data_IF_283062383350
#
_entry.id   IF_283062383350
#
_cell.length_a   1.000
_cell.length_b   1.000
_cell.length_c   1.000
_cell.angle_alpha   90.00
_cell.angle_beta   90.00
_cell.angle_gamma   90.00
#
_symmetry.space_group_name_H-M   'P 1'
#
loop_
_entity.id
_entity.type
_entity.pdbx_description
1 polymer ?
#
# COMPACT_ATOMS: atom_id res chain seq x y z
N UNK A 1 -0.35 12.74 15.00
CA UNK A 1 -1.96 12.91 15.46
C UNK A 1 -2.72 12.15 16.18
N UNK A 2 -3.27 12.15 17.83
CA UNK A 2 -4.26 11.69 17.98
C UNK A 2 -5.40 12.00 17.68
N UNK A 3 -6.07 12.17 16.25
CA UNK A 3 -7.05 11.98 15.98
C UNK A 3 -8.43 12.11 16.86
N UNK A 4 -9.26 12.38 17.16
CA UNK A 4 -10.55 12.51 18.30
C UNK A 4 -11.24 11.30 17.52
N UNK A 5 -11.66 10.16 18.61
CA UNK A 5 -12.14 9.04 18.18
C UNK A 5 -13.92 9.44 18.05
N UNK A 6 -14.38 9.50 16.54
CA UNK A 6 -15.41 9.51 16.14
C UNK A 6 -16.16 8.18 17.16
N UNK A 7 -16.52 8.57 18.50
CA UNK A 7 -17.68 8.12 19.22
C UNK A 7 -19.39 7.93 19.18
N UNK A 8 -19.28 8.04 18.07
CA UNK A 8 -20.71 8.22 17.72
C UNK A 8 -21.76 6.64 17.90
N UNK A 9 -22.53 7.03 18.92
CA UNK A 9 -23.53 5.58 19.77
C UNK A 9 -23.81 4.76 18.72
N UNK A 10 -24.11 5.16 17.49
CA UNK A 10 -25.01 4.27 16.18
C UNK A 10 -23.92 3.45 15.82
N UNK A 11 -22.49 3.46 15.89
CA UNK A 11 -21.32 2.97 15.41
C UNK A 11 -21.41 1.27 16.16
N UNK A 12 -21.43 0.85 17.18
CA UNK A 12 -21.84 -0.20 17.78
C UNK A 12 -23.39 -0.83 18.00
N UNK A 13 -24.04 0.07 17.82
CA UNK A 13 -25.64 -0.61 18.58
C UNK A 13 -26.49 -0.83 17.39
N UNK A 14 -26.55 -0.23 16.51
CA UNK A 14 -27.25 -0.64 15.43
C UNK A 14 -26.86 -0.92 14.11
N UNK A 15 -25.90 -2.30 14.10
CA UNK A 15 -25.48 -2.62 12.80
C UNK A 15 -25.58 -3.48 12.09
N UNK A 16 -26.69 -3.75 11.11
CA UNK A 16 -26.35 -5.15 10.05
C UNK A 16 -25.71 -4.99 9.21
N UNK A 17 -24.38 -5.96 9.23
CA UNK A 17 -23.58 -6.54 8.49
C UNK A 17 -23.89 -7.25 7.43
N UNK A 18 -23.97 -6.73 5.77
CA UNK A 18 -24.58 -7.22 4.79
C UNK A 18 -23.02 -7.88 4.56
N UNK A 19 -23.36 -9.72 4.28
CA UNK A 19 -22.33 -10.20 2.97
C UNK A 19 -22.14 -9.25 1.34
N UNK A 20 -21.14 -9.60 1.50
CA UNK A 20 -20.50 -8.03 0.34
C UNK A 20 -19.78 -9.58 -0.47
N UNK A 21 -19.97 -8.80 -2.02
CA UNK A 21 -19.62 -9.59 -3.33
C UNK A 21 -18.17 -8.95 -3.12
N UNK A 22 -16.94 -9.84 -3.75
CA UNK A 22 -15.88 -9.45 -4.42
C UNK A 22 -15.53 -9.36 -5.44
N UNK A 23 -15.91 -8.69 -6.81
CA UNK A 23 -15.81 -8.91 -8.14
C UNK A 23 -13.86 -8.13 -8.34
N UNK A 24 -13.07 -9.06 -9.16
CA UNK A 24 -11.73 -9.13 -9.36
C UNK A 24 -11.88 -7.96 -10.48
N UNK A 25 -11.07 -7.03 -10.27
CA UNK A 25 -10.39 -6.01 -10.98
C UNK A 25 -9.08 -6.32 -12.09
N UNK A 26 -9.63 -7.11 -13.34
CA UNK A 26 -8.32 -7.81 -13.78
C UNK A 26 -7.30 -7.39 -13.94
N UNK A 27 -7.55 -6.19 -14.30
CA UNK A 27 -6.00 -4.86 -14.71
C UNK A 27 -5.04 -5.25 -13.31
N UNK A 28 -6.00 -5.13 -12.33
CA UNK A 28 -5.09 -5.15 -11.46
C UNK A 28 -4.42 -6.75 -10.68
N UNK A 29 -4.64 -7.51 -11.77
CA UNK A 29 -3.62 -8.81 -11.33
C UNK A 29 -1.91 -9.05 -11.21
N UNK A 30 -1.57 -9.19 -10.37
CA UNK A 30 -0.18 -8.77 -10.28
C UNK A 30 0.41 -10.85 -9.53
N UNK A 31 1.54 -11.06 -10.20
CA UNK A 31 2.04 -12.42 -9.61
C UNK A 31 2.72 -12.11 -8.84
N UNK A 32 2.47 -12.99 -6.92
CA UNK A 32 3.12 -12.68 -6.39
C UNK A 32 4.56 -13.64 -6.26
N UNK A 33 5.92 -12.74 -6.14
CA UNK A 33 6.91 -13.25 -6.62
C UNK A 33 7.72 -14.35 -5.84
N UNK A 34 7.12 -14.65 -4.43
CA UNK A 34 7.91 -15.70 -3.81
C UNK A 34 6.84 -16.26 -3.32
N UNK A 35 6.64 -17.83 -3.07
CA UNK A 35 5.91 -18.94 -2.57
C UNK A 35 6.17 -18.41 -0.89
N UNK A 36 4.51 -17.89 -0.16
CA UNK A 36 4.22 -17.60 1.03
C UNK A 36 5.21 -18.93 1.92
N UNK A 37 4.67 -19.67 1.36
CA UNK A 37 5.05 -21.10 2.02
C UNK A 37 5.31 -22.25 0.87
N UNK A 38 6.31 -22.27 0.50
CA UNK A 38 7.03 -23.78 -0.25
C UNK A 38 7.12 -23.14 -2.11
N UNK A 39 5.95 -24.45 -2.62
CA UNK A 39 6.45 -24.48 -4.02
C UNK A 39 5.42 -23.85 -4.63
N UNK A 40 4.48 -23.20 -4.28
CA UNK A 40 2.84 -22.43 -4.64
C UNK A 40 3.23 -21.01 -5.37
N UNK A 41 3.17 -20.99 -6.53
CA UNK A 41 2.75 -19.82 -6.98
C UNK A 41 1.83 -18.64 -6.62
N UNK A 42 1.64 -17.96 -5.86
CA UNK A 42 0.41 -16.97 -5.75
C UNK A 42 0.11 -15.84 -6.37
N UNK A 43 -0.85 -15.25 -6.47
CA UNK A 43 -1.41 -13.83 -7.07
C UNK A 43 -1.92 -13.04 -6.72
N UNK A 44 -1.56 -11.45 -6.51
CA UNK A 44 -2.73 -11.08 -6.03
C UNK A 44 -3.63 -10.07 -7.20
N UNK A 45 -5.00 -9.36 -6.81
CA UNK A 45 -5.94 -8.87 -7.45
C UNK A 45 -6.85 -7.93 -6.36
N UNK A 46 -6.61 -6.94 -6.94
CA UNK A 46 -7.52 -5.98 -6.25
C UNK A 46 -8.68 -6.11 -6.86
N UNK A 47 -9.94 -6.40 -5.58
CA UNK A 47 -11.26 -6.39 -5.57
C UNK A 47 -12.04 -5.17 -5.47
N UNK A 48 -13.33 -5.14 -6.18
CA UNK A 48 -14.50 -4.33 -5.49
C UNK A 48 -15.47 -4.81 -4.89
N UNK A 49 -15.99 -4.35 -3.85
CA UNK A 49 -17.35 -4.42 -3.24
C UNK A 49 -18.41 -4.34 -4.00
N UNK A 50 -19.04 -4.98 -3.90
CA UNK A 50 -20.25 -5.05 -4.84
C UNK A 50 -21.92 -5.84 -3.78
N UNK A 51 -22.86 -4.95 -3.77
CA UNK A 51 -23.93 -5.48 -2.81
C UNK A 51 -24.31 -6.77 -3.75
N UNK A 52 -24.79 -7.91 -2.62
CA UNK A 52 -25.55 -8.95 -3.18
C UNK A 52 -26.69 -9.10 -3.95
N UNK A 53 -27.62 -8.15 -3.59
CA UNK A 53 -28.80 -8.33 -3.92
C UNK A 53 -29.01 -7.84 -5.10
N UNK A 54 -27.92 -6.77 -5.77
CA UNK A 54 -28.30 -5.76 -7.06
C UNK A 54 -27.10 -5.49 -7.76
N UNK A 55 -25.80 -6.16 -7.04
CA UNK A 55 -24.47 -5.76 -7.48
C UNK A 55 -24.05 -4.81 -8.12
N UNK A 56 -24.77 -3.64 -7.06
CA UNK A 56 -24.20 -1.85 -7.19
C UNK A 56 -23.16 -2.42 -6.43
N UNK A 57 -22.35 -1.20 -6.80
CA UNK A 57 -20.70 -1.10 -6.02
C UNK A 57 -20.98 -0.09 -4.74
N UNK A 58 -20.54 -1.02 -3.71
CA UNK A 58 -19.76 -0.16 -2.24
C UNK A 58 -19.22 0.93 -2.38
N UNK A 59 -19.86 2.51 -2.72
CA UNK A 59 -18.98 3.41 -3.02
C UNK A 59 -18.34 3.66 -1.39
N UNK A 60 -18.55 3.32 -0.34
CA UNK A 60 -17.98 3.57 0.83
C UNK A 60 -16.53 2.61 1.34
N UNK A 61 -16.22 1.95 0.49
CA UNK A 61 -14.89 1.12 0.27
C UNK A 61 -14.12 2.45 0.13
N UNK A 62 -12.63 2.66 0.28
CA UNK A 62 -11.74 3.59 0.10
C UNK A 62 -11.38 3.09 -1.00
N UNK A 63 -11.24 2.53 -1.67
CA UNK A 63 -10.65 2.67 -3.21
C UNK A 63 -11.59 3.58 -4.06
N UNK A 64 -13.16 2.94 -3.74
CA UNK A 64 -14.13 3.66 -4.48
C UNK A 64 -14.55 5.17 -4.18
N UNK A 65 -14.41 5.46 -3.18
CA UNK A 65 -14.88 7.06 -2.38
C UNK A 65 -13.63 7.73 -3.15
N UNK A 66 -11.98 7.32 -2.80
CA UNK A 66 -11.19 7.76 -3.98
C UNK A 66 -11.33 8.03 -4.95
N UNK A 67 -12.16 7.34 -6.52
CA UNK A 67 -12.11 7.44 -7.42
C UNK A 67 -13.33 8.13 -7.95
N UNK A 68 -14.19 8.27 -7.18
CA UNK A 68 -15.77 9.04 -7.02
C UNK A 68 -15.00 10.52 -6.82
N UNK A 69 -13.81 10.79 -5.76
CA UNK A 69 -13.30 11.99 -6.03
C UNK A 69 -12.54 12.84 -7.14
N UNK A 70 -11.82 11.75 -7.62
CA UNK A 70 -10.89 11.90 -8.58
C UNK A 70 -11.44 12.04 -10.13
N UNK A 71 -12.54 11.53 -10.46
CA UNK A 71 -13.92 11.57 -11.61
C UNK A 71 -13.69 13.11 -11.02
N UNK A 72 -14.94 13.69 -9.78
CA UNK A 72 -15.10 14.87 -9.76
C UNK A 72 -14.54 16.02 -10.46
N UNK A 73 -12.82 15.95 -9.62
CA UNK A 73 -11.97 16.26 -10.08
C UNK A 73 -11.58 16.64 -11.68
N UNK A 74 -11.29 15.65 -12.09
CA UNK A 74 -11.64 15.92 -13.69
C UNK A 74 -13.08 16.52 -14.39
N UNK A 75 -13.82 15.76 -14.01
CA UNK A 75 -15.11 16.42 -14.59
C UNK A 75 -15.35 17.56 -14.65
N UNK A 76 -15.84 18.64 -13.31
CA UNK A 76 -16.45 19.65 -12.60
C UNK A 76 -15.43 20.47 -13.07
N UNK A 77 -13.81 20.22 -12.71
CA UNK A 77 -12.46 21.69 -12.60
C UNK A 77 -11.54 21.21 -13.36
N UNK A 78 -11.37 19.80 -14.62
CA UNK A 78 -10.79 19.87 -15.13
C UNK A 78 -8.97 19.38 -14.34
N UNK A 79 -8.95 19.15 -13.58
CA UNK A 79 -7.87 18.92 -12.62
C UNK A 79 -7.65 17.24 -12.77
N UNK A 80 -6.55 16.99 -12.76
CA UNK A 80 -5.77 15.61 -12.16
C UNK A 80 -4.78 15.95 -11.37
N UNK A 81 -5.11 15.00 -10.37
CA UNK A 81 -4.40 14.61 -9.08
C UNK A 81 -3.18 13.75 -9.60
N UNK A 82 -1.73 13.85 -9.03
CA UNK A 82 -0.59 13.49 -9.21
C UNK A 82 -0.28 12.93 -7.92
N UNK A 83 0.08 11.86 -7.64
CA UNK A 83 0.38 11.11 -6.12
C UNK A 83 1.86 10.53 -6.43
N UNK A 84 2.61 10.77 -5.18
CA UNK A 84 3.64 9.56 -4.81
C UNK A 84 3.32 8.86 -3.44
N UNK A 85 3.95 7.85 -2.83
CA UNK A 85 4.05 7.68 -1.79
C UNK A 85 5.67 7.77 -1.39
N UNK A 86 5.65 7.58 0.37
CA UNK A 86 6.83 7.81 0.42
C UNK A 86 6.43 6.33 1.91
N UNK A 87 7.38 5.25 2.17
CA UNK A 87 7.01 4.20 2.60
C UNK A 87 7.98 4.10 3.75
N UNK A 88 7.61 4.83 5.10
CA UNK A 88 9.11 4.38 5.76
C UNK A 88 8.67 2.88 6.70
N UNK A 89 10.16 1.80 6.83
CA UNK A 89 9.41 0.81 7.33
C UNK A 89 10.64 0.35 8.47
N UNK A 90 10.92 -0.48 9.11
CA UNK A 90 11.92 -1.36 9.78
C UNK A 90 11.58 -2.33 9.28
N UNK A 91 13.68 -3.23 9.44
CA UNK A 91 13.73 -4.50 9.06
C UNK A 91 13.90 -4.97 10.84
N UNK A 92 13.18 -6.23 11.11
CA UNK A 92 13.44 -6.66 11.98
C UNK A 92 14.17 -8.42 12.09
N UNK A 93 14.66 -8.49 12.90
CA UNK A 93 15.88 -9.98 13.01
C UNK A 93 14.52 -10.62 13.77
N UNK A 94 14.36 -12.28 14.02
CA UNK A 94 14.25 -13.39 13.87
C UNK A 94 13.38 -13.20 15.76
N UNK A 95 14.19 -11.77 16.89
CA UNK A 95 14.28 -11.79 18.08
C UNK A 95 13.64 -10.29 18.31
N UNK A 96 12.74 -10.01 16.82
CA UNK A 96 12.09 -8.64 16.87
C UNK A 96 12.82 -7.61 17.43
N UNK A 97 14.25 -7.58 17.07
CA UNK A 97 14.87 -6.27 17.39
C UNK A 97 15.38 -5.71 15.71
N UNK A 98 15.13 -4.17 15.61
CA UNK A 98 15.62 -3.86 14.41
C UNK A 98 17.30 -4.19 14.18
N UNK A 99 17.11 -3.76 13.05
CA UNK A 99 18.44 -3.93 12.71
C UNK A 99 18.78 -2.40 12.52
N UNK A 100 19.59 -2.63 14.34
CA UNK A 100 19.89 -1.34 14.41
C UNK A 100 21.58 -1.09 15.18
N UNK A 101 22.12 0.13 13.76
CA UNK A 101 23.29 0.70 13.97
C UNK A 101 23.63 1.70 14.37
N UNK A 102 22.65 2.64 14.92
CA UNK A 102 22.36 3.85 15.03
C UNK A 102 21.59 5.13 14.38
N UNK A 103 21.74 6.13 14.96
CA UNK A 103 20.65 7.28 14.06
C UNK A 103 21.86 7.52 13.33
N UNK A 104 21.65 7.19 12.21
CA UNK A 104 22.60 8.11 10.86
C UNK A 104 21.35 8.31 9.78
N UNK A 105 20.48 9.38 9.43
CA UNK A 105 19.76 9.31 8.19
C UNK A 105 20.72 9.73 7.14
N UNK A 106 20.42 8.87 5.99
CA UNK A 106 21.10 8.74 4.74
C UNK A 106 22.71 7.92 4.93
N UNK A 107 22.75 7.73 5.76
CA UNK A 107 24.13 6.73 5.94
C UNK A 107 24.56 5.45 5.21
N UNK A 108 25.23 5.71 4.27
CA UNK A 108 25.29 4.59 3.17
C UNK A 108 26.09 3.56 4.36
N UNK A 109 26.74 3.70 5.05
CA UNK A 109 27.07 2.48 6.80
C UNK A 109 26.34 1.61 6.91
N UNK A 110 25.47 2.32 7.10
CA UNK A 110 23.71 1.59 8.14
C UNK A 110 23.08 0.97 7.15
N UNK A 111 23.24 2.01 5.46
CA UNK A 111 22.74 1.22 4.49
C UNK A 111 22.50 -0.55 3.91
N UNK A 112 24.63 -0.39 3.65
CA UNK A 112 25.39 -1.39 4.06
C UNK A 112 24.82 -2.65 5.08
N UNK A 113 24.57 -2.64 6.45
CA UNK A 113 23.76 -3.17 7.17
C UNK A 113 22.66 -4.67 7.35
N UNK A 114 21.91 -3.55 6.11
CA UNK A 114 20.90 -4.21 5.53
C UNK A 114 20.72 -4.68 4.02
N UNK A 115 22.23 -4.25 3.61
CA UNK A 115 21.86 -4.06 1.87
C UNK A 115 21.27 -5.43 0.92
N UNK A 116 21.42 -6.69 1.83
CA UNK A 116 20.93 -8.03 1.03
C UNK A 116 19.16 -8.36 0.98
N UNK A 117 18.65 -7.48 2.24
CA UNK A 117 16.69 -7.48 2.26
C UNK A 117 16.29 -6.41 1.33
N UNK A 118 17.62 -5.18 1.35
CA UNK A 118 17.09 -4.38 0.34
C UNK A 118 16.88 -4.46 -1.02
N UNK A 119 18.17 -5.02 -1.51
CA UNK A 119 18.23 -5.27 -2.82
C UNK A 119 17.29 -6.49 -2.89
N UNK A 120 16.75 -7.50 -2.27
CA UNK A 120 16.02 -8.56 -2.50
C UNK A 120 14.47 -8.13 -2.73
N UNK A 121 14.60 -7.13 -1.56
CA UNK A 121 13.12 -5.97 -1.95
C UNK A 121 12.72 -5.11 -3.19
N UNK A 122 13.86 -4.85 -3.22
CA UNK A 122 14.11 -3.59 -4.81
C UNK A 122 13.91 -4.59 -5.81
N UNK A 123 14.49 -5.79 -5.86
CA UNK A 123 13.84 -7.16 -7.01
C UNK A 123 12.87 -7.64 -7.03
N UNK A 124 12.20 -7.44 -6.04
CA UNK A 124 10.37 -8.33 -5.93
C UNK A 124 10.10 -7.52 -6.87
N UNK A 125 10.17 -5.60 -5.85
CA UNK A 125 9.37 -4.52 -6.10
C UNK A 125 9.46 -4.04 -7.67
N UNK A 126 10.20 -4.44 -8.37
CA UNK A 126 10.18 -4.16 -10.20
C UNK A 126 10.21 -4.98 -10.37
N UNK A 127 9.90 -6.73 -9.84
CA UNK A 127 9.32 -7.70 -10.75
C UNK A 127 7.69 -7.92 -10.73
N UNK A 128 7.23 -7.24 -10.01
CA UNK A 128 5.96 -6.38 -9.82
C UNK A 128 5.26 -5.14 -10.15
N UNK A 129 6.18 -4.61 -11.04
CA UNK A 129 5.82 -4.02 -11.67
C UNK A 129 5.47 -2.34 -10.74
N UNK A 130 6.35 -2.38 -9.70
CA UNK A 130 6.48 -1.39 -8.43
C UNK A 130 7.72 -0.49 -9.01
N UNK A 131 7.53 1.09 -9.51
CA UNK A 131 9.18 1.88 -9.69
C UNK A 131 9.36 2.19 -8.13
N UNK A 132 10.57 1.89 -8.19
CA UNK A 132 11.08 2.79 -6.72
C UNK A 132 11.83 3.90 -7.01
N UNK A 133 11.71 4.92 -6.94
CA UNK A 133 12.34 6.50 -7.06
C UNK A 133 14.15 5.95 -6.31
N UNK A 134 13.66 6.03 -4.62
CA UNK A 134 14.72 6.08 -3.98
C UNK A 134 14.60 5.19 -2.56
N UNK A 135 16.20 4.65 -2.16
CA UNK A 135 15.67 3.85 -1.26
C UNK A 135 16.82 4.88 0.03
N UNK A 136 16.68 5.25 1.16
CA UNK A 136 17.72 5.80 2.02
C UNK A 136 17.18 5.02 3.08
N UNK A 137 18.25 5.38 4.22
CA UNK A 137 17.96 5.59 5.71
C UNK A 137 16.96 6.34 6.59
N UNK A 138 16.78 5.89 7.17
CA UNK A 138 15.63 7.34 8.09
C UNK A 138 15.98 7.55 9.35
N UNK A 139 15.75 8.52 10.29
CA UNK A 139 16.20 8.93 11.36
C UNK A 139 16.16 7.74 12.32
N UNK A 140 14.99 7.04 12.44
CA UNK A 140 14.77 6.09 13.53
C UNK A 140 15.52 4.90 13.59
N UNK A 141 16.07 4.35 14.51
CA UNK A 141 16.95 2.91 14.43
C UNK A 141 16.48 2.22 13.68
N UNK A 142 17.17 1.77 12.59
CA UNK A 142 16.84 0.48 12.07
C UNK A 142 15.61 0.71 11.05
N UNK A 143 15.42 2.17 10.43
CA UNK A 143 14.49 2.78 9.62
C UNK A 143 14.77 2.72 8.51
N UNK A 144 14.21 2.34 7.58
CA UNK A 144 14.31 2.69 5.98
C UNK A 144 13.29 3.74 5.28
N UNK A 145 13.09 4.00 3.99
CA UNK A 145 11.95 4.42 3.64
C UNK A 145 12.33 4.46 1.85
N UNK A 146 11.35 3.84 1.34
CA UNK A 146 11.42 3.88 -0.25
C UNK A 146 10.46 4.66 -0.64
N UNK A 147 10.68 5.25 -1.97
CA UNK A 147 10.03 6.52 -2.33
C UNK A 147 9.55 5.86 -3.97
N UNK A 148 8.41 6.02 -4.60
CA UNK A 148 7.87 5.27 -5.82
C UNK A 148 7.76 6.25 -6.83
N UNK A 149 7.73 6.16 -8.03
CA UNK A 149 7.16 6.73 -9.33
C UNK A 149 6.07 7.50 -9.12
N UNK A 150 6.06 8.91 -9.28
CA UNK A 150 4.92 9.48 -9.45
C UNK A 150 3.83 9.05 -10.71
N UNK A 151 2.35 8.56 -10.44
CA UNK A 151 1.99 7.93 -10.96
C UNK A 151 -0.02 9.07 -10.64
N UNK A 152 -0.84 9.13 -11.77
CA UNK A 152 -2.10 9.87 -11.59
C UNK A 152 -2.79 9.36 -10.78
N UNK A 153 -3.57 10.03 -10.10
CA UNK A 153 -4.81 9.45 -9.02
C UNK A 153 -3.99 8.50 -7.99
N UNK A 154 -5.61 7.46 -7.77
CA UNK A 154 -4.60 6.07 -7.23
C UNK A 154 -4.10 4.56 -8.46
N UNK A 155 -3.93 5.22 -9.26
CA UNK A 155 -3.20 3.48 -10.48
C UNK A 155 -2.24 2.95 -8.97
N UNK A 156 -2.32 1.92 -9.90
CA UNK A 156 -1.86 1.20 -9.62
C UNK A 156 -0.45 0.59 -10.45
N UNK A 157 0.68 1.18 -10.83
CA UNK A 157 1.81 0.66 -11.62
C UNK A 157 1.53 -0.32 -12.66
N UNK A 158 1.09 -0.18 -13.59
CA UNK A 158 1.26 -0.93 -14.53
C UNK A 158 2.26 -1.73 -15.16
#
# INVERSE_FOLDING_TARGET
MKGMSNRHPAFTTERVFSNMKLTPVLSTLKPCQKSVFGSRKVGSIICELRFPEDGTLDTSSPREATQAVLEKLQSEFGLRIKSSFEVEFGIRNSKTQLLDHGRKWGSLTVLESGQDYLMDLMDDLRDIGVKVDTLLTERGNGQYEVTFEIVDGIEVNN
#
